data_IF_303062303203
#
_entry.id   IF_303062303203
#
_cell.length_a   1.000
_cell.length_b   1.000
_cell.length_c   1.000
_cell.angle_alpha   90.00
_cell.angle_beta   90.00
_cell.angle_gamma   90.00
#
_symmetry.space_group_name_H-M   'P 1'
#
loop_
_entity.id
_entity.type
_entity.pdbx_description
1 polymer ?
#
# COMPACT_ATOMS: atom_id res chain seq x y z
N UNK A 1 -1.81 -35.86 -0.53
CA UNK A 1 -2.61 -35.01 -1.07
C UNK A 1 -2.13 -33.82 -1.13
N UNK A 2 -1.00 -33.39 -1.36
CA UNK A 2 -0.52 -31.85 -1.38
C UNK A 2 0.19 -31.33 -2.26
N UNK A 3 -0.31 -31.82 -3.76
CA UNK A 3 0.24 -31.10 -4.75
C UNK A 3 -0.62 -30.80 -6.18
N UNK A 4 -1.76 -29.80 -5.62
CA UNK A 4 -2.95 -29.46 -6.38
C UNK A 4 -2.76 -27.79 -5.71
N UNK A 5 -1.82 -27.10 -4.38
CA UNK A 5 -1.38 -25.77 -4.05
C UNK A 5 -0.74 -24.90 -4.98
N UNK A 6 0.47 -25.77 -5.31
CA UNK A 6 1.36 -24.59 -5.91
C UNK A 6 0.90 -23.86 -7.34
N UNK A 7 0.32 -24.94 -8.37
CA UNK A 7 -0.17 -24.30 -9.12
C UNK A 7 -1.41 -23.37 -9.69
N UNK A 8 -2.29 -23.20 -8.24
CA UNK A 8 -3.41 -22.40 -8.06
C UNK A 8 -3.36 -21.36 -7.77
N UNK A 9 -2.39 -21.27 -6.67
CA UNK A 9 -1.85 -20.15 -5.91
C UNK A 9 -1.65 -19.11 -7.02
N UNK A 10 -0.40 -19.07 -7.64
CA UNK A 10 -0.13 -18.26 -9.19
C UNK A 10 -1.64 -17.68 -9.80
N UNK A 11 -2.16 -18.34 -10.02
CA UNK A 11 -3.40 -18.08 -11.19
C UNK A 11 -4.39 -17.05 -10.31
N UNK A 12 -5.01 -17.82 -8.79
CA UNK A 12 -5.28 -17.16 -8.38
C UNK A 12 -4.54 -15.15 -7.82
N UNK A 13 -3.08 -15.44 -7.47
CA UNK A 13 -2.50 -14.19 -7.40
C UNK A 13 -2.68 -13.33 -8.30
N UNK A 14 -2.45 -13.77 -9.75
CA UNK A 14 -2.25 -13.17 -11.00
C UNK A 14 -3.52 -12.27 -11.39
N UNK A 15 -5.11 -13.19 -11.40
CA UNK A 15 -5.98 -12.89 -11.01
C UNK A 15 -6.81 -11.71 -10.40
N UNK A 16 -5.84 -11.56 -9.24
CA UNK A 16 -6.16 -10.94 -7.91
C UNK A 16 -5.36 -9.51 -7.90
N UNK A 17 -4.20 -9.31 -8.89
CA UNK A 17 -3.95 -7.94 -8.74
C UNK A 17 -4.38 -7.73 -10.03
N UNK A 18 -4.36 -8.59 -11.54
CA UNK A 18 -5.62 -7.70 -12.26
C UNK A 18 -6.71 -7.37 -11.91
N UNK A 19 -7.15 -7.36 -11.34
CA UNK A 19 -8.91 -6.55 -10.54
C UNK A 19 -8.42 -5.64 -9.53
N UNK A 20 -6.82 -5.33 -9.33
CA UNK A 20 -6.85 -4.04 -8.62
C UNK A 20 -6.60 -2.56 -9.22
N UNK A 21 -7.05 -1.78 -9.08
CA UNK A 21 -6.52 -0.36 -8.97
C UNK A 21 -5.50 0.56 -9.26
N UNK A 22 -4.50 -0.70 -9.91
CA UNK A 22 -3.36 -0.21 -9.76
C UNK A 22 -2.97 1.19 -10.65
N UNK A 23 -3.37 1.93 -11.30
CA UNK A 23 -3.74 3.34 -11.44
C UNK A 23 -3.18 4.44 -10.38
N UNK A 24 -3.91 4.58 -9.43
CA UNK A 24 -3.62 5.34 -8.94
C UNK A 24 -3.03 4.95 -7.56
N UNK A 25 -2.37 3.61 -7.60
CA UNK A 25 -0.87 3.02 -6.87
C UNK A 25 0.03 3.72 -7.38
N UNK A 26 0.31 3.65 -8.98
CA UNK A 26 1.08 3.67 -9.82
C UNK A 26 1.68 5.46 -10.03
N UNK A 27 0.33 6.11 -9.90
CA UNK A 27 0.56 7.47 -9.72
C UNK A 27 0.85 7.83 -8.37
N UNK A 28 0.58 7.47 -7.22
CA UNK A 28 0.93 8.08 -6.15
C UNK A 28 2.59 7.70 -5.92
N UNK A 29 3.03 6.44 -6.61
CA UNK A 29 4.30 5.98 -6.52
C UNK A 29 5.12 6.99 -7.15
N UNK A 30 4.54 7.18 -8.15
CA UNK A 30 5.20 7.91 -9.26
C UNK A 30 5.54 9.59 -8.62
N UNK A 31 4.68 9.90 -8.16
CA UNK A 31 4.63 10.81 -7.15
C UNK A 31 5.57 10.92 -6.41
N UNK A 32 5.52 9.98 -5.41
CA UNK A 32 6.64 9.62 -3.97
C UNK A 32 7.90 9.35 -4.70
N UNK A 33 8.22 8.85 -5.74
CA UNK A 33 9.27 8.31 -6.39
C UNK A 33 10.05 10.02 -6.96
N UNK A 34 9.08 10.71 -7.54
CA UNK A 34 9.25 12.31 -8.31
C UNK A 34 10.01 12.83 -6.83
N UNK A 35 9.67 12.69 -5.61
CA UNK A 35 9.99 13.90 -4.47
C UNK A 35 11.11 13.25 -4.30
N UNK A 36 11.45 12.14 -4.05
CA UNK A 36 12.79 11.83 -3.71
C UNK A 36 14.19 11.58 -4.85
N UNK A 37 13.39 11.47 -6.46
CA UNK A 37 14.13 11.51 -7.40
C UNK A 37 14.62 13.31 -7.98
N UNK A 38 13.88 13.88 -7.88
CA UNK A 38 14.33 15.44 -8.53
C UNK A 38 15.62 16.08 -7.71
N UNK A 39 15.49 16.47 -6.10
CA UNK A 39 16.83 16.77 -5.94
C UNK A 39 18.23 15.98 -6.05
N UNK A 40 17.36 14.75 -6.13
CA UNK A 40 19.23 13.95 -6.52
C UNK A 40 19.71 14.15 -7.98
N UNK A 41 18.55 14.12 -8.54
CA UNK A 41 18.98 14.40 -10.11
C UNK A 41 19.38 15.93 -10.74
N UNK A 42 18.52 16.61 -9.85
CA UNK A 42 19.22 18.38 -9.66
C UNK A 42 20.40 18.50 -9.25
N UNK A 43 21.37 17.37 -8.29
CA UNK A 43 21.98 17.69 -7.81
C UNK A 43 22.11 19.30 -6.17
N UNK A 44 20.96 18.92 -5.61
CA UNK A 44 20.60 19.94 -4.78
C UNK A 44 20.68 19.29 -3.54
N UNK A 45 22.11 20.34 -2.95
CA UNK A 45 22.68 19.67 -1.38
C UNK A 45 21.60 19.75 -0.50
N UNK A 46 20.88 18.65 -0.03
CA UNK A 46 20.03 19.07 1.32
C UNK A 46 20.44 18.62 2.22
N UNK A 47 20.16 19.54 2.89
CA UNK A 47 20.40 18.73 4.73
C UNK A 47 19.65 18.19 5.46
N UNK A 48 19.84 16.77 6.05
CA UNK A 48 19.68 15.55 6.98
C UNK A 48 18.42 15.48 7.10
N UNK A 49 17.64 16.99 7.70
CA UNK A 49 16.62 17.17 8.04
C UNK A 49 15.08 17.35 6.86
N UNK A 50 16.02 18.19 5.78
CA UNK A 50 15.27 18.43 4.71
C UNK A 50 14.91 16.98 3.98
N UNK A 51 16.00 16.24 3.60
CA UNK A 51 16.14 14.47 3.01
C UNK A 51 14.84 13.86 3.93
N UNK A 52 14.89 13.82 5.19
CA UNK A 52 13.46 13.19 6.53
C UNK A 52 12.12 13.72 6.45
N UNK A 53 12.19 15.27 6.36
CA UNK A 53 10.72 15.71 5.80
C UNK A 53 10.56 15.09 3.95
N UNK A 54 11.25 14.87 3.27
CA UNK A 54 11.03 14.16 1.78
C UNK A 54 10.08 12.98 2.32
N UNK A 55 10.82 11.98 2.68
CA UNK A 55 11.08 10.33 2.91
C UNK A 55 10.16 10.34 3.92
N UNK A 56 9.25 11.63 4.46
CA UNK A 56 7.88 11.77 5.09
C UNK A 56 6.86 11.77 3.89
N UNK A 57 6.71 12.98 3.13
CA UNK A 57 5.78 12.96 2.46
C UNK A 57 5.73 11.77 1.51
N UNK A 58 6.94 11.34 0.85
CA UNK A 58 6.67 10.31 0.31
C UNK A 58 6.02 9.00 1.10
N UNK A 59 6.09 8.74 2.57
CA UNK A 59 5.47 8.11 2.94
C UNK A 59 4.10 8.03 2.86
N UNK A 60 3.51 9.13 2.83
CA UNK A 60 2.19 9.39 2.91
C UNK A 60 1.98 9.45 1.64
N UNK A 61 2.10 9.45 0.55
CA UNK A 61 2.03 9.08 -0.52
C UNK A 61 1.84 7.48 -0.97
N UNK A 62 2.87 7.20 -0.22
CA UNK A 62 3.03 5.80 -0.33
C UNK A 62 1.91 4.33 0.68
N UNK A 63 0.93 5.66 1.58
CA UNK A 63 -0.03 5.13 2.41
C UNK A 63 -1.55 5.56 1.74
N UNK A 64 -1.52 6.56 0.94
CA UNK A 64 -2.43 6.31 0.08
C UNK A 64 -2.35 6.04 -1.17
N UNK A 65 -1.71 5.70 -1.68
CA UNK A 65 -1.40 4.24 -2.39
C UNK A 65 -1.65 3.11 -2.85
N UNK A 66 -1.51 2.60 -1.17
CA UNK A 66 -1.99 1.54 -0.32
C UNK A 66 -3.23 1.45 -0.26
N UNK A 67 -3.85 2.56 0.28
CA UNK A 67 -5.28 2.63 0.93
C UNK A 67 -6.05 3.05 -0.48
N UNK A 68 -5.65 3.12 -1.63
CA UNK A 68 -6.53 3.04 -3.38
C UNK A 68 -6.65 1.73 -3.62
N UNK A 69 -5.27 0.82 -3.54
CA UNK A 69 -5.35 -0.84 -3.95
C UNK A 69 -6.22 -1.36 -2.96
N UNK A 70 -6.57 -0.81 -1.65
CA UNK A 70 -7.44 -1.79 -0.93
C UNK A 70 -8.63 -1.14 -1.65
N UNK A 71 -9.09 0.02 -1.64
CA UNK A 71 -10.64 0.39 -1.91
C UNK A 71 -10.91 -0.44 -3.35
N UNK A 72 -11.65 -1.25 -3.39
CA UNK A 72 -12.25 -1.87 -4.63
C UNK A 72 -13.81 -1.01 -4.86
N UNK A 73 -13.28 -0.71 -6.17
CA UNK A 73 -14.77 0.53 -6.39
C UNK A 73 -15.70 -0.50 -7.19
N UNK A 74 -15.12 -1.99 -7.26
CA UNK A 74 -15.97 -2.77 -8.30
C UNK A 74 -16.99 -3.63 -6.57
N UNK A 75 -16.93 -3.57 -5.59
CA UNK A 75 -17.36 -4.46 -4.53
C UNK A 75 -18.81 -4.10 -4.49
N UNK A 76 -19.28 -3.32 -5.47
CA UNK A 76 -20.35 -2.58 -5.38
C UNK A 76 -21.53 -3.52 -6.41
N UNK A 77 -20.53 -4.18 -7.26
CA UNK A 77 -21.31 -4.53 -8.58
C UNK A 77 -21.09 -6.47 -8.34
N UNK A 78 -20.27 -6.58 -7.49
CA UNK A 78 -19.67 -7.81 -7.20
C UNK A 78 -20.65 -8.81 -6.08
N UNK A 79 -21.70 -8.26 -5.60
CA UNK A 79 -22.31 -8.92 -4.10
C UNK A 79 -22.92 -10.37 -4.28
N UNK A 80 -23.27 -10.59 -5.26
CA UNK A 80 -23.40 -12.14 -6.16
C UNK A 80 -22.34 -13.27 -6.04
N UNK A 81 -21.22 -13.08 -5.61
CA UNK A 81 -20.01 -14.32 -5.98
C UNK A 81 -19.75 -14.56 -4.92
N UNK A 82 -19.66 -16.13 -4.67
CA UNK A 82 -20.16 -17.25 -3.42
C UNK A 82 -18.27 -17.37 -3.15
N UNK A 83 -17.40 -16.22 -3.16
CA UNK A 83 -16.36 -16.23 -2.73
C UNK A 83 -16.45 -15.85 -0.97
N UNK A 84 -15.19 -16.38 -0.09
CA UNK A 84 -15.35 -15.82 1.08
C UNK A 84 -14.29 -14.44 0.72
N UNK A 85 -15.18 -13.13 1.04
CA UNK A 85 -14.64 -11.98 1.57
C UNK A 85 -13.15 -11.71 2.05
N UNK A 86 -12.86 -12.44 3.38
CA UNK A 86 -11.86 -12.63 3.90
C UNK A 86 -10.59 -12.84 3.07
N UNK A 87 -10.72 -14.20 2.29
CA UNK A 87 -9.54 -14.28 1.85
C UNK A 87 -9.33 -13.62 0.55
N UNK A 88 -10.36 -12.99 0.00
CA UNK A 88 -9.69 -11.57 -1.54
C UNK A 88 -9.24 -10.66 -0.55
N UNK A 89 -9.63 -10.19 0.48
CA UNK A 89 -9.13 -8.89 1.24
C UNK A 89 -8.06 -9.59 1.61
N UNK A 90 -7.23 -10.66 2.54
CA UNK A 90 -6.30 -10.82 2.91
C UNK A 90 -4.81 -11.17 1.86
N UNK A 91 -5.74 -11.66 0.55
CA UNK A 91 -4.51 -11.47 -0.53
C UNK A 91 -4.47 -10.31 -1.44
N UNK A 92 -5.64 -9.75 -1.11
CA UNK A 92 -4.99 -7.63 -1.25
C UNK A 92 -4.55 -7.22 -0.90
N UNK A 93 -4.44 -7.12 0.81
CA UNK A 93 -3.58 -6.72 1.56
C UNK A 93 -1.76 -7.49 0.90
N UNK A 94 -1.99 -8.66 1.31
CA UNK A 94 -0.52 -9.28 1.01
C UNK A 94 0.41 -8.13 -0.10
N UNK A 95 -0.90 -8.69 -1.37
CA UNK A 95 -0.03 -7.99 -2.64
C UNK A 95 0.35 -6.69 -2.45
N UNK A 96 -0.80 -5.98 -2.08
CA UNK A 96 -0.38 -3.99 -1.69
C UNK A 96 0.56 -4.23 -0.59
N UNK A 97 1.31 -4.80 0.40
CA UNK A 97 2.23 -4.84 1.28
C UNK A 97 3.46 -4.68 0.46
N UNK A 98 3.49 -5.87 -0.47
CA UNK A 98 4.46 -6.63 -1.37
C UNK A 98 4.93 -5.38 -2.10
N UNK A 99 3.91 -4.82 -2.71
CA UNK A 99 4.05 -3.84 -3.98
C UNK A 99 4.65 -2.38 -3.02
N UNK A 100 3.98 -2.70 -1.78
CA UNK A 100 4.59 -0.98 -0.96
C UNK A 100 5.71 -1.00 -0.77
N UNK A 101 6.64 -2.42 -0.12
CA UNK A 101 7.76 -2.88 0.51
C UNK A 101 8.40 -2.80 -0.62
N UNK A 102 8.50 -3.15 -1.95
CA UNK A 102 9.29 -2.74 -2.59
C UNK A 102 9.57 -1.74 -3.45
N UNK A 103 8.06 -0.91 -3.95
CA UNK A 103 8.52 0.63 -3.69
C UNK A 103 9.54 1.85 -3.02
N UNK A 104 8.90 1.19 -1.63
CA UNK A 104 9.38 1.57 -0.54
C UNK A 104 11.38 1.76 -0.69
N UNK A 105 11.57 0.61 -0.44
CA UNK A 105 12.58 0.08 -1.08
C UNK A 105 13.39 0.92 -2.08
N UNK A 106 13.08 1.09 -3.61
CA UNK A 106 12.95 1.90 -4.34
C UNK A 106 13.90 3.50 -4.16
N UNK A 107 12.00 3.74 -3.59
CA UNK A 107 12.79 5.00 -2.51
C UNK A 107 13.48 5.24 -1.88
N UNK A 108 14.15 4.47 -0.73
CA UNK A 108 15.30 4.42 -0.02
C UNK A 108 16.71 4.41 -0.83
N UNK A 109 16.77 3.46 -1.91
CA UNK A 109 17.76 3.52 -3.06
C UNK A 109 18.05 4.41 -3.62
N UNK A 110 17.37 5.25 -4.32
CA UNK A 110 17.12 6.76 -5.04
C UNK A 110 17.62 7.57 -3.83
N UNK A 111 16.86 7.86 -2.49
CA UNK A 111 17.32 8.62 -1.38
C UNK A 111 19.05 8.53 -1.23
N UNK A 112 19.36 7.48 -0.90
CA UNK A 112 20.70 7.12 -0.48
C UNK A 112 21.94 7.52 -1.98
N UNK A 113 21.52 7.08 -2.97
CA UNK A 113 22.11 6.89 -4.08
C UNK A 113 21.96 8.62 -4.76
N UNK A 114 21.27 9.30 -4.09
CA UNK A 114 21.37 10.59 -4.62
C UNK A 114 21.89 11.68 -3.30
N UNK A 115 21.90 10.96 -1.70
CA UNK A 115 22.84 11.90 -0.91
C UNK A 115 24.12 11.91 -1.24
N UNK A 116 24.90 13.42 -1.22
CA UNK A 116 25.75 13.63 -0.78
C UNK A 116 26.84 12.51 -0.17
N UNK A 117 28.26 12.37 -0.48
CA UNK A 117 28.87 11.53 -0.07
C UNK A 117 29.32 11.37 1.23
N UNK A 118 28.55 10.74 2.18
CA UNK A 118 28.45 10.67 3.89
C UNK A 118 27.64 11.29 4.48
N UNK A 119 26.16 11.70 3.96
CA UNK A 119 25.29 11.70 4.56
C UNK A 119 24.25 11.13 4.48
N UNK A 120 24.18 10.12 3.52
CA UNK A 120 23.64 8.34 3.00
C UNK A 120 23.43 7.80 4.20
N UNK A 121 24.94 7.89 4.94
CA UNK A 121 25.66 6.92 5.91
C UNK A 121 24.36 7.35 7.64
N UNK A 122 24.57 8.63 7.29
CA UNK A 122 23.69 9.00 8.98
C UNK A 122 22.30 9.38 8.73
N UNK A 123 21.72 9.18 7.44
CA UNK A 123 20.00 9.11 7.76
C UNK A 123 19.53 8.05 8.65
N UNK A 124 18.90 8.50 9.55
CA UNK A 124 17.77 7.63 10.59
C UNK A 124 16.60 6.55 9.81
N UNK A 125 17.51 5.73 8.50
CA UNK A 125 16.56 4.91 7.45
C UNK A 125 15.57 3.98 8.21
N UNK A 126 15.81 3.69 9.72
CA UNK A 126 15.09 2.14 10.03
C UNK A 126 13.58 3.41 10.79
N UNK A 127 13.81 4.48 11.37
CA UNK A 127 13.19 5.32 11.96
C UNK A 127 12.23 5.46 10.82
N UNK A 128 12.10 6.00 9.63
CA UNK A 128 11.48 6.29 8.58
C UNK A 128 10.72 5.34 8.16
N UNK A 129 11.62 3.96 7.88
CA UNK A 129 10.79 2.87 7.40
C UNK A 129 9.19 2.45 8.59
N UNK A 130 9.66 2.52 10.03
CA UNK A 130 8.92 1.75 11.02
C UNK A 130 7.65 3.40 11.27
N UNK A 131 7.88 4.75 10.41
CA UNK A 131 6.84 5.51 10.25
C UNK A 131 6.13 5.58 8.92
N UNK A 132 6.54 5.03 8.16
CA UNK A 132 6.14 4.34 7.09
C UNK A 132 5.64 3.12 6.67
N UNK A 133 5.54 1.98 7.95
CA UNK A 133 5.27 1.38 8.62
C UNK A 133 3.91 1.35 9.50
N UNK A 134 4.02 1.97 10.22
CA UNK A 134 2.71 2.95 10.81
C UNK A 134 1.91 3.31 10.14
N UNK A 135 2.28 4.34 9.27
CA UNK A 135 1.60 4.98 7.92
C UNK A 135 0.36 4.06 7.24
N UNK A 136 1.05 2.87 6.60
CA UNK A 136 0.61 1.91 5.88
C UNK A 136 -0.19 1.36 6.29
N UNK A 137 -0.10 0.76 8.49
CA UNK A 137 -0.97 0.26 9.59
C UNK A 137 -1.89 0.76 9.79
N UNK A 138 -2.04 2.32 9.23
CA UNK A 138 -2.97 3.43 9.69
C UNK A 138 -4.60 3.01 8.30
N UNK A 139 -3.67 3.02 7.43
CA UNK A 139 -4.64 2.47 5.98
C UNK A 139 -4.93 1.21 5.99
N UNK A 140 -4.71 0.33 6.59
CA UNK A 140 -4.78 -1.24 6.45
C UNK A 140 -6.11 -1.20 7.76
N UNK A 141 -5.82 -0.19 8.89
CA UNK A 141 -7.32 -0.75 9.92
C UNK A 141 -7.90 0.37 9.24
N UNK A 142 -7.91 1.31 8.78
CA UNK A 142 -9.10 2.15 7.89
C UNK A 142 -9.87 1.18 6.55
N UNK A 143 -8.82 0.74 6.23
CA UNK A 143 -9.70 -0.67 5.10
C UNK A 143 -10.64 -1.41 6.00
N UNK A 144 -10.07 -2.14 6.86
CA UNK A 144 -10.74 -2.88 7.83
C UNK A 144 -12.32 -2.23 8.36
N UNK A 145 -11.77 -1.13 9.32
CA UNK A 145 -13.35 -0.52 9.35
C UNK A 145 -13.99 -0.53 8.96
N UNK A 146 -13.69 0.16 7.53
CA UNK A 146 -14.66 -0.02 6.23
C UNK A 146 -15.59 -1.25 5.97
N UNK A 147 -14.88 -2.25 6.13
CA UNK A 147 -15.44 -3.79 5.48
C UNK A 147 -16.46 -4.12 6.61
N UNK A 148 -15.87 -3.88 7.88
CA UNK A 148 -16.44 -4.10 9.53
C UNK A 148 -18.04 -3.25 8.91
N UNK A 149 -18.38 -2.19 8.62
CA UNK A 149 -19.22 -0.76 9.14
C UNK A 149 -20.01 -1.61 8.14
N UNK A 150 -19.38 -1.99 6.51
CA UNK A 150 -20.54 -2.61 5.66
C UNK A 150 -21.41 -4.01 5.85
N UNK A 151 -20.66 -4.62 7.07
CA UNK A 151 -21.14 -5.74 7.32
C UNK A 151 -22.80 -5.61 8.54
N UNK A 152 -21.93 -4.12 9.35
CA UNK A 152 -23.37 -4.21 10.00
C UNK A 152 -24.98 -3.71 9.46
N UNK A 153 -23.98 -2.62 8.43
CA UNK A 153 -25.32 -1.93 7.87
C UNK A 153 -26.34 -3.07 6.98
N UNK A 154 -25.57 -4.19 6.58
CA UNK A 154 -26.54 -5.26 6.25
C UNK A 154 -27.14 -6.28 7.15
N UNK A 155 -26.98 -5.80 8.06
CA UNK A 155 -27.57 -6.95 9.28
C UNK A 155 -29.16 -6.35 8.68
N UNK A 156 -29.89 -8.09 8.99
CA UNK A 156 -31.00 -8.03 8.86
C UNK A 156 -32.03 -6.77 10.00
N UNK A 157 -32.85 -5.84 9.74
CA UNK A 157 -33.64 -5.07 10.31
C UNK A 157 -34.77 -6.17 11.60
N UNK A 158 -34.54 -5.82 12.84
CA UNK A 158 -35.92 -6.95 13.58
C UNK A 158 -36.95 -6.64 12.74
N UNK A 159 -37.44 -7.79 12.84
CA UNK A 159 -38.82 -8.31 12.28
C UNK A 159 -39.78 -7.74 13.07
N UNK A 160 -41.17 -6.36 12.69
CA UNK A 160 -41.99 -5.92 13.67
C UNK A 160 -42.43 -7.32 14.79
N UNK A 161 -43.05 -7.39 15.64
CA UNK A 161 -44.08 -8.31 16.17
C UNK A 161 -45.25 -8.64 15.42
N UNK A 162 -45.54 -9.46 15.13
CA UNK A 162 -46.73 -9.80 14.57
C UNK A 162 -48.07 -9.91 15.31
#
# INVERSE_FOLDING_TARGET
>A
MYGVTARVVPVLLARTARAMSWLPFLVAAGFGIAIAAVPAAMSVALSDEDLIRLLRVAAVCGALGVAFLLDDPAARSLATVPVPRIVRHAVRAALALAAAGLWWAAVLAITVGGAEHGVGATLPLWDASVEAAALAGVGLVCAAVRVRGARRAAAPLPRPPC
#
